data_IF_949096269319
#
_entry.id   IF_949096269319
#
_cell.length_a   1.000
_cell.length_b   1.000
_cell.length_c   1.000
_cell.angle_alpha   90.00
_cell.angle_beta   90.00
_cell.angle_gamma   90.00
#
_symmetry.space_group_name_H-M   'P 1'
#
loop_
_entity.id
_entity.type
_entity.pdbx_description
1 polymer ?
#
# COMPACT_ATOMS: atom_id res chain seq x y z
N UNK A 1 -18.46 -5.70 -23.76
CA UNK A 1 -17.47 -6.87 -23.49
C UNK A 1 -16.37 -5.42 -22.62
N UNK A 2 -16.66 -5.61 -21.25
CA UNK A 2 -15.92 -4.79 -20.49
C UNK A 2 -14.55 -4.89 -20.04
N UNK A 3 -13.77 -4.99 -20.73
CA UNK A 3 -12.62 -5.54 -20.19
C UNK A 3 -11.84 -4.26 -19.20
N UNK A 4 -11.93 -5.69 -17.88
CA UNK A 4 -11.54 -4.98 -16.36
C UNK A 4 -10.01 -5.35 -15.88
N UNK A 5 -9.96 -3.86 -15.97
CA UNK A 5 -8.07 -4.24 -16.31
C UNK A 5 -7.47 -3.60 -14.20
N UNK A 6 -6.90 -4.18 -13.55
CA UNK A 6 -6.15 -3.54 -12.62
C UNK A 6 -4.27 -2.91 -13.29
N UNK A 7 -4.37 -1.65 -12.76
CA UNK A 7 -3.27 -0.80 -12.87
C UNK A 7 -2.31 -1.98 -11.12
N UNK A 8 -2.40 -2.59 -11.13
CA UNK A 8 -1.19 -3.11 -10.16
C UNK A 8 0.02 -3.78 -10.48
N UNK A 9 0.74 -2.84 -10.37
CA UNK A 9 2.11 -2.17 -10.73
C UNK A 9 2.76 -2.77 -9.55
N UNK A 10 3.27 -4.22 -8.72
CA UNK A 10 3.73 -4.87 -7.92
C UNK A 10 5.25 -4.77 -8.35
N UNK A 11 6.01 -4.09 -9.94
CA UNK A 11 6.96 -3.96 -9.88
C UNK A 11 7.13 -2.58 -10.00
N UNK A 12 8.20 -2.20 -9.57
CA UNK A 12 8.31 -0.83 -9.56
C UNK A 12 8.53 -0.13 -10.86
N UNK A 13 7.35 1.45 -10.77
CA UNK A 13 7.61 2.02 -11.90
C UNK A 13 6.78 3.32 -11.42
N UNK A 14 7.50 5.25 -11.59
CA UNK A 14 7.70 6.11 -11.74
C UNK A 14 6.67 6.82 -11.92
N UNK A 15 6.77 7.90 -11.33
CA UNK A 15 5.56 9.01 -12.01
C UNK A 15 5.01 8.95 -13.50
N UNK A 16 4.08 8.26 -14.05
CA UNK A 16 4.03 7.95 -15.32
C UNK A 16 3.15 9.70 -15.74
N UNK A 17 3.60 10.61 -16.80
CA UNK A 17 2.79 11.37 -17.26
C UNK A 17 1.39 10.71 -17.93
N UNK A 18 0.45 10.55 -17.53
CA UNK A 18 -0.75 10.44 -18.04
C UNK A 18 -1.75 11.31 -18.31
N UNK A 19 -2.66 11.20 -19.48
CA UNK A 19 -3.71 11.67 -19.95
C UNK A 19 -4.80 10.97 -19.81
N UNK A 20 -6.26 11.41 -19.06
CA UNK A 20 -7.01 10.66 -19.16
C UNK A 20 -7.99 11.58 -19.84
N UNK A 21 -8.94 10.97 -20.39
CA UNK A 21 -10.17 11.45 -21.29
C UNK A 21 -11.54 11.49 -20.49
N UNK A 22 -11.96 12.78 -19.84
CA UNK A 22 -13.09 13.12 -19.47
C UNK A 22 -13.46 14.05 -19.91
N UNK A 23 -15.20 14.50 -19.59
CA UNK A 23 -15.26 15.78 -20.42
C UNK A 23 -14.13 16.91 -20.49
N UNK A 24 -13.51 17.06 -20.10
CA UNK A 24 -12.12 17.62 -19.98
C UNK A 24 -11.09 16.60 -20.16
N UNK A 25 -10.25 16.96 -21.35
CA UNK A 25 -8.49 16.01 -21.14
C UNK A 25 -7.51 16.64 -20.71
N UNK A 26 -7.61 15.95 -19.24
CA UNK A 26 -6.78 15.71 -18.12
C UNK A 26 -5.31 15.42 -18.32
N UNK A 27 -4.12 16.18 -17.88
CA UNK A 27 -3.14 15.02 -18.18
C UNK A 27 -2.01 15.53 -16.90
N UNK A 28 -1.25 15.13 -16.34
CA UNK A 28 -0.46 15.18 -15.33
C UNK A 28 0.65 13.99 -14.68
N UNK A 29 1.39 14.23 -14.05
CA UNK A 29 1.91 13.09 -13.25
C UNK A 29 1.60 12.00 -12.21
N UNK A 30 1.01 11.09 -12.92
CA UNK A 30 0.24 9.96 -12.11
C UNK A 30 1.30 9.71 -10.54
N UNK A 31 0.21 10.31 -9.42
CA UNK A 31 1.34 10.34 -7.97
C UNK A 31 0.09 9.07 -7.47
N UNK A 32 0.44 8.64 -6.06
CA UNK A 32 -0.41 7.52 -5.84
C UNK A 32 -1.88 7.62 -5.16
N UNK A 33 -2.83 7.15 -5.66
CA UNK A 33 -4.06 7.83 -4.99
C UNK A 33 -4.20 7.53 -4.00
N UNK A 34 -5.03 8.81 -3.89
CA UNK A 34 -5.15 9.18 -2.12
C UNK A 34 -6.80 8.19 -1.49
N UNK A 35 -6.48 7.66 -0.83
CA UNK A 35 -7.64 6.72 -0.17
C UNK A 35 -7.83 7.36 1.43
N UNK A 36 -9.46 7.36 1.34
CA UNK A 36 -9.89 7.17 2.27
C UNK A 36 -11.09 5.87 2.89
N UNK A 37 -11.39 6.16 4.17
CA UNK A 37 -12.67 5.22 4.54
C UNK A 37 -14.00 6.28 4.92
N UNK A 38 -14.88 5.93 4.94
CA UNK A 38 -16.35 6.37 5.14
C UNK A 38 -17.05 5.39 5.14
N UNK A 39 -18.29 5.37 4.47
CA UNK A 39 -19.18 4.05 4.32
C UNK A 39 -18.49 2.84 3.66
N UNK A 40 -18.13 3.57 2.57
CA UNK A 40 -16.95 2.80 1.78
C UNK A 40 -15.96 3.69 1.32
N UNK A 41 -14.90 2.51 0.51
CA UNK A 41 -13.78 3.00 0.20
C UNK A 41 -13.65 4.31 -0.97
N UNK A 42 -13.14 5.16 -0.17
CA UNK A 42 -13.17 6.95 -1.45
C UNK A 42 -11.61 6.54 -1.91
N UNK A 43 -11.96 7.04 -3.52
CA UNK A 43 -10.47 7.44 -4.28
C UNK A 43 -10.81 8.30 -4.93
N UNK A 44 -9.26 9.16 -4.70
CA UNK A 44 -9.02 10.64 -5.24
C UNK A 44 -7.41 10.63 -6.10
N UNK A 45 -7.41 10.35 -7.27
CA UNK A 45 -6.57 10.96 -8.02
C UNK A 45 -5.91 11.51 -8.46
N UNK A 46 -4.94 12.13 -7.76
CA UNK A 46 -4.40 13.76 -8.55
C UNK A 46 -3.15 13.51 -9.77
N UNK A 47 -3.59 14.55 -10.44
CA UNK A 47 -3.27 14.61 -11.76
C UNK A 47 -2.24 16.12 -12.02
N UNK A 48 -1.06 16.41 -11.78
CA UNK A 48 -0.51 17.68 -11.48
C UNK A 48 -1.16 18.84 -10.20
N UNK A 49 -2.10 18.15 -9.61
CA UNK A 49 -2.45 18.85 -8.44
C UNK A 49 -3.87 18.88 -8.58
N UNK A 50 -4.44 18.58 -9.65
CA UNK A 50 -5.60 18.99 -9.93
C UNK A 50 -6.81 17.29 -9.38
N UNK A 51 -7.44 17.00 -8.75
CA UNK A 51 -8.10 16.46 -8.07
C UNK A 51 -9.13 15.65 -8.66
N UNK A 52 -9.46 14.23 -9.09
CA UNK A 52 -10.21 13.89 -9.33
C UNK A 52 -10.63 12.64 -8.57
N UNK A 53 -11.90 12.54 -8.85
CA UNK A 53 -13.06 11.77 -7.69
C UNK A 53 -13.08 10.58 -8.70
N UNK A 54 -12.47 9.53 -7.99
CA UNK A 54 -12.52 8.48 -8.85
C UNK A 54 -13.80 7.35 -8.60
N UNK A 55 -14.38 7.58 -7.64
CA UNK A 55 -15.70 7.14 -7.23
C UNK A 55 -16.86 7.41 -8.00
N UNK A 56 -16.87 8.66 -8.40
CA UNK A 56 -17.99 9.59 -9.08
C UNK A 56 -17.78 9.05 -10.92
N UNK A 57 -16.56 8.30 -10.84
CA UNK A 57 -15.98 7.64 -12.15
C UNK A 57 -16.80 6.31 -12.42
N UNK A 58 -17.03 5.25 -11.48
CA UNK A 58 -17.53 4.19 -11.80
C UNK A 58 -18.45 4.21 -12.81
N UNK A 59 -18.67 3.12 -13.53
CA UNK A 59 -19.63 2.64 -14.61
C UNK A 59 -19.23 3.41 -15.89
N UNK A 60 -18.57 4.35 -15.62
CA UNK A 60 -17.83 5.68 -17.22
C UNK A 60 -16.76 4.76 -17.32
N UNK A 61 -16.87 4.70 -19.05
CA UNK A 61 -15.54 4.33 -19.87
C UNK A 61 -14.26 5.41 -19.45
N UNK A 62 -13.46 4.85 -18.85
CA UNK A 62 -12.23 5.60 -18.84
C UNK A 62 -10.97 5.37 -19.78
N UNK A 63 -10.18 6.60 -20.51
CA UNK A 63 -9.33 6.26 -21.57
C UNK A 63 -8.16 6.89 -20.68
N UNK A 64 -7.23 5.92 -20.30
CA UNK A 64 -5.85 6.35 -19.90
C UNK A 64 -4.28 6.34 -20.91
N UNK A 65 -3.77 7.48 -21.36
CA UNK A 65 -2.60 7.79 -21.92
C UNK A 65 -1.45 8.19 -21.75
N UNK A 66 -0.36 7.02 -22.09
CA UNK A 66 0.94 7.53 -21.26
C UNK A 66 1.54 8.45 -22.50
N UNK A 67 2.04 9.53 -22.05
CA UNK A 67 3.03 10.43 -22.91
C UNK A 67 4.60 9.45 -23.10
N UNK A 68 4.87 8.83 -22.48
CA UNK A 68 6.26 8.18 -22.51
C UNK A 68 7.12 8.69 -21.57
N UNK A 69 6.80 10.19 -20.43
CA UNK A 69 7.73 10.48 -20.02
C UNK A 69 7.24 10.33 -18.55
N UNK A 70 8.35 9.76 -17.68
CA UNK A 70 8.15 9.19 -16.13
C UNK A 70 9.47 10.39 -15.54
N UNK A 71 8.60 10.64 -14.67
CA UNK A 71 9.56 12.03 -13.50
C UNK A 71 9.94 11.27 -12.62
N UNK A 72 10.92 11.34 -11.89
CA UNK A 72 11.16 10.97 -10.35
C UNK A 72 10.32 11.82 -9.55
N UNK A 73 10.05 10.95 -8.61
CA UNK A 73 8.76 11.44 -7.56
C UNK A 73 9.49 12.41 -6.36
N UNK A 74 10.47 12.33 -6.29
CA UNK A 74 11.27 13.65 -5.52
C UNK A 74 11.78 14.57 -5.72
N UNK A 75 12.89 14.51 -6.95
CA UNK A 75 13.47 15.57 -7.99
C UNK A 75 12.59 16.19 -8.66
N UNK A 76 11.30 15.46 -9.50
CA UNK A 76 10.88 16.11 -11.04
C UNK A 76 11.60 15.65 -11.90
N UNK A 77 12.79 14.95 -11.77
CA UNK A 77 13.72 15.28 -13.08
C UNK A 77 13.01 13.81 -13.95
N UNK A 78 13.01 13.91 -15.52
CA UNK A 78 12.60 13.32 -16.26
C UNK A 78 13.41 12.12 -16.42
N UNK A 79 13.19 10.59 -16.45
CA UNK A 79 14.27 9.84 -16.39
C UNK A 79 13.45 8.39 -17.58
N UNK A 80 14.39 7.60 -18.09
CA UNK A 80 13.86 6.61 -18.63
C UNK A 80 13.19 5.75 -18.51
N UNK A 81 14.04 5.45 -16.71
CA UNK A 81 13.45 4.50 -16.15
C UNK A 81 13.07 4.61 -14.58
N UNK A 82 12.18 4.00 -14.11
CA UNK A 82 12.24 4.64 -12.39
C UNK A 82 12.69 3.19 -11.87
N UNK A 83 13.05 3.66 -10.43
CA UNK A 83 13.70 2.71 -9.20
C UNK A 83 12.70 2.57 -8.06
N UNK A 84 12.04 1.62 -7.37
CA UNK A 84 12.05 1.96 -6.52
C UNK A 84 10.69 1.97 -6.04
N UNK A 85 9.83 2.52 -7.23
CA UNK A 85 8.67 2.47 -7.07
C UNK A 85 8.28 4.02 -7.37
N UNK A 86 9.72 4.82 -7.92
CA UNK A 86 9.27 6.08 -8.99
C UNK A 86 10.44 6.99 -8.62
N UNK A 87 11.49 6.64 -8.39
CA UNK A 87 13.10 7.33 -7.80
C UNK A 87 13.38 7.45 -9.23
N UNK A 88 14.32 8.53 -9.67
CA UNK A 88 15.46 8.23 -10.51
C UNK A 88 16.88 7.79 -9.86
N UNK A 89 17.78 7.16 -10.40
CA UNK A 89 18.61 6.43 -10.00
C UNK A 89 19.82 6.89 -8.80
N UNK A 90 19.81 8.75 -8.57
CA UNK A 90 20.46 9.41 -7.11
C UNK A 90 19.08 9.33 -6.01
N UNK A 91 18.17 9.51 -6.46
CA UNK A 91 16.79 9.45 -5.37
C UNK A 91 16.59 7.99 -4.90
N UNK A 92 17.07 7.22 -5.68
CA UNK A 92 17.08 5.82 -4.67
C UNK A 92 17.81 5.60 -4.12
N UNK A 93 19.42 5.73 -4.48
CA UNK A 93 20.59 5.62 -3.80
C UNK A 93 20.36 6.56 -2.36
N UNK A 94 19.65 7.67 -2.47
CA UNK A 94 19.93 8.36 -1.45
C UNK A 94 18.72 9.23 -0.56
N UNK A 95 17.29 9.46 -0.95
CA UNK A 95 16.76 9.48 -0.70
C UNK A 95 16.63 8.55 0.76
N UNK A 96 15.69 9.05 2.08
CA UNK A 96 15.28 8.81 2.92
C UNK A 96 13.93 7.76 2.86
N UNK A 97 13.03 7.64 2.01
CA UNK A 97 12.34 7.08 1.75
C UNK A 97 12.18 5.72 0.90
N UNK A 98 13.49 6.14 0.26
CA UNK A 98 14.26 5.04 -0.89
C UNK A 98 15.19 3.66 0.24
N UNK A 99 15.04 3.87 1.49
CA UNK A 99 15.99 2.91 2.37
C UNK A 99 15.65 1.29 2.71
N UNK A 100 16.33 0.72 2.78
CA UNK A 100 16.10 -0.39 3.02
C UNK A 100 14.96 -0.83 3.59
N UNK A 101 14.89 -0.26 5.18
CA UNK A 101 14.16 -0.52 6.24
C UNK A 101 12.78 0.05 5.93
N UNK A 102 12.21 0.55 4.68
CA UNK A 102 11.19 1.00 4.05
C UNK A 102 10.74 -0.50 3.62
N UNK A 103 11.53 -1.31 3.05
CA UNK A 103 11.02 -2.80 2.80
C UNK A 103 11.05 -3.45 4.11
N UNK A 104 11.98 -3.66 4.38
CA UNK A 104 12.73 -4.50 5.74
C UNK A 104 12.71 -3.86 6.93
N UNK A 105 11.38 -3.46 7.59
CA UNK A 105 11.59 -2.86 8.97
C UNK A 105 12.43 -3.25 9.91
N UNK A 106 12.73 -4.74 9.89
CA UNK A 106 13.15 -5.41 10.75
C UNK A 106 14.98 -4.90 10.95
N UNK A 107 15.60 -4.33 9.70
CA UNK A 107 16.71 -3.60 9.74
C UNK A 107 17.02 -2.47 9.91
N UNK A 108 15.63 -1.65 10.26
CA UNK A 108 16.07 0.24 10.99
C UNK A 108 17.03 0.20 11.95
N UNK A 109 17.51 0.93 12.01
CA UNK A 109 18.45 1.53 12.47
C UNK A 109 18.40 2.93 13.15
N UNK A 110 17.16 3.20 13.09
CA UNK A 110 17.27 4.74 13.28
C UNK A 110 16.86 5.05 14.54
N UNK A 111 16.74 4.20 15.89
CA UNK A 111 16.83 3.64 16.81
C UNK A 111 18.22 4.04 17.79
N UNK A 112 19.27 3.36 17.24
CA UNK A 112 20.84 3.95 17.22
C UNK A 112 21.26 5.08 16.93
N UNK A 113 20.33 5.86 16.33
CA UNK A 113 21.13 7.33 15.31
C UNK A 113 21.16 6.87 14.25
N UNK A 114 21.50 5.90 13.50
CA UNK A 114 21.55 5.88 12.01
C UNK A 114 20.73 5.54 11.14
N UNK A 115 20.61 6.65 10.49
CA UNK A 115 19.30 6.62 8.95
C UNK A 115 19.99 7.64 7.79
N UNK A 116 19.96 7.42 6.66
CA UNK A 116 20.41 8.28 5.12
C UNK A 116 19.71 9.44 6.18
N UNK A 117 18.28 10.11 6.67
CA UNK A 117 18.88 11.25 7.14
C UNK A 117 17.80 10.96 8.31
N UNK A 118 18.15 11.85 9.67
CA UNK A 118 17.82 11.59 10.78
C UNK A 118 16.22 12.29 11.07
N UNK A 119 16.49 13.42 10.43
CA UNK A 119 14.88 14.34 10.87
C UNK A 119 13.94 13.81 9.83
N UNK A 120 14.08 12.99 9.06
CA UNK A 120 13.43 12.09 8.04
C UNK A 120 13.21 10.84 8.91
N UNK A 121 13.99 10.31 9.29
CA UNK A 121 13.43 9.15 10.79
C UNK A 121 13.15 9.25 11.44
N UNK A 122 13.32 10.55 12.16
CA UNK A 122 12.37 10.87 13.50
C UNK A 122 10.91 11.15 13.28
N UNK A 123 10.76 11.32 12.14
CA UNK A 123 9.04 11.74 11.86
C UNK A 123 8.15 10.65 11.03
N UNK A 124 9.16 9.02 10.62
CA UNK A 124 8.70 7.92 9.57
C UNK A 124 8.84 6.56 10.66
N UNK A 125 10.14 6.97 11.09
CA UNK A 125 10.66 5.46 11.72
C UNK A 125 10.36 5.62 13.63
N UNK A 126 10.76 6.44 13.79
CA UNK A 126 11.00 6.40 15.49
C UNK A 126 9.43 7.78 16.04
N UNK A 127 8.14 6.99 14.99
CA UNK A 127 6.82 7.47 15.64
C UNK A 127 6.24 6.21 15.90
N UNK A 128 5.23 6.34 16.68
CA UNK A 128 4.12 4.74 16.85
C UNK A 128 3.73 4.10 15.50
N UNK A 129 4.40 2.84 15.34
CA UNK A 129 4.09 2.08 14.35
C UNK A 129 3.01 0.91 15.05
N UNK A 130 1.81 0.51 13.92
CA UNK A 130 1.30 -0.26 14.17
C UNK A 130 1.46 -1.90 13.38
N UNK A 131 1.38 -3.00 13.89
CA UNK A 131 1.52 -4.02 13.42
C UNK A 131 0.10 -4.77 12.93
N UNK A 132 -0.36 -4.83 11.93
CA UNK A 132 -1.99 -5.41 12.08
C UNK A 132 -1.86 -6.65 10.94
N UNK A 133 -2.90 -7.37 11.53
CA UNK A 133 -3.28 -8.53 10.64
C UNK A 133 -4.50 -8.15 9.79
N UNK A 134 -4.66 -8.31 8.52
CA UNK A 134 -5.39 -8.15 7.06
C UNK A 134 -6.12 -9.27 6.41
N UNK A 135 -7.24 -9.38 6.12
CA UNK A 135 -7.68 -10.51 5.59
C UNK A 135 -8.04 -10.20 4.02
N UNK A 136 -7.92 -10.90 3.02
CA UNK A 136 -8.34 -11.01 2.24
C UNK A 136 -8.48 -11.90 1.23
N UNK A 137 -7.61 -12.80 0.40
CA UNK A 137 -7.02 -13.90 0.06
C UNK A 137 -6.91 -14.87 0.73
N UNK A 138 -6.08 -14.06 1.54
CA UNK A 138 -5.62 -14.92 2.81
C UNK A 138 -5.33 -13.76 3.87
N UNK A 139 -4.90 -14.14 5.51
CA UNK A 139 -4.65 -13.13 6.80
C UNK A 139 -3.50 -13.27 6.45
N UNK A 140 -2.75 -11.96 6.26
CA UNK A 140 -1.05 -11.11 5.88
C UNK A 140 -1.02 -10.20 7.26
N UNK A 141 0.35 -10.52 7.60
CA UNK A 141 0.73 -9.53 8.37
C UNK A 141 1.49 -8.64 7.84
N UNK A 142 1.43 -6.84 8.46
CA UNK A 142 1.86 -5.99 8.11
C UNK A 142 2.20 -4.79 8.77
N UNK A 143 3.26 -4.19 8.33
CA UNK A 143 3.09 -2.38 9.26
C UNK A 143 2.96 -1.18 8.84
N UNK A 144 2.66 -0.38 9.29
CA UNK A 144 2.21 1.29 9.26
C UNK A 144 2.69 2.04 10.14
N UNK A 145 2.55 3.06 9.66
CA UNK A 145 2.89 4.26 10.94
C UNK A 145 0.95 4.35 11.07
N UNK A 146 1.25 4.62 12.45
CA UNK A 146 -0.67 4.62 13.22
C UNK A 146 -1.18 5.91 12.38
N UNK A 147 -0.66 6.85 11.70
CA UNK A 147 -1.48 8.30 11.02
C UNK A 147 -1.52 7.22 9.66
N UNK A 148 -1.35 6.17 9.26
CA UNK A 148 -1.83 5.45 7.68
C UNK A 148 -3.03 4.75 7.93
N UNK A 149 -3.30 4.49 9.22
CA UNK A 149 -4.57 3.74 9.15
C UNK A 149 -5.61 4.85 9.15
N UNK A 150 -7.42 3.68 8.42
CA UNK A 150 -6.68 2.96 7.89
C UNK A 150 -6.73 3.09 6.36
N UNK A 151 -6.10 3.78 5.56
CA UNK A 151 -5.35 4.10 4.28
C UNK A 151 -4.62 3.17 3.78
N UNK A 152 -3.23 2.55 4.72
CA UNK A 152 -3.28 1.56 4.19
C UNK A 152 -3.40 0.15 4.17
N UNK A 153 -4.62 -0.53 4.82
CA UNK A 153 -5.14 -1.20 4.47
C UNK A 153 -6.11 -1.45 3.75
N UNK A 154 -6.82 -0.23 2.86
CA UNK A 154 -7.33 -0.11 1.46
C UNK A 154 -6.13 0.00 0.06
N UNK A 155 -5.34 0.15 0.49
CA UNK A 155 -3.97 0.34 -0.61
C UNK A 155 -3.80 -1.26 -0.93
N UNK A 156 -4.09 -1.75 0.34
CA UNK A 156 -3.76 -3.45 0.02
C UNK A 156 -4.83 -4.76 0.12
N UNK A 157 -6.16 -4.18 -0.91
CA UNK A 157 -7.27 -4.54 -0.51
C UNK A 157 -7.45 -5.95 0.64
N UNK A 158 -7.74 -4.82 1.78
CA UNK A 158 -7.66 -5.81 2.57
C UNK A 158 -9.37 -5.72 2.59
N UNK A 159 -10.05 -7.00 2.70
CA UNK A 159 -11.91 -6.52 3.18
C UNK A 159 -12.00 -6.56 4.82
N UNK A 160 -10.77 -6.86 5.42
CA UNK A 160 -11.20 -6.83 7.15
C UNK A 160 -9.63 -6.15 7.52
N UNK A 161 -9.43 -5.42 8.91
CA UNK A 161 -8.00 -5.56 9.19
C UNK A 161 -8.47 -5.45 10.93
N UNK A 162 -7.47 -6.12 11.83
CA UNK A 162 -7.19 -6.16 12.87
C UNK A 162 -5.89 -5.32 13.50
N UNK A 163 -6.03 -4.73 14.73
CA UNK A 163 -4.54 -4.14 15.33
C UNK A 163 -4.24 -5.24 15.90
N UNK A 164 -2.64 -5.64 15.92
CA UNK A 164 -2.01 -6.56 16.49
C UNK A 164 -1.62 -6.34 17.30
N UNK A 165 -0.22 -5.47 17.10
CA UNK A 165 0.34 -4.41 18.37
C UNK A 165 0.65 -3.30 18.02
N UNK A 166 0.62 -2.38 19.43
CA UNK A 166 1.23 -0.99 18.76
C UNK A 166 2.62 -0.38 19.33
N UNK A 167 3.80 -0.20 18.40
CA UNK A 167 5.01 -0.30 18.94
C UNK A 167 5.68 1.01 18.74
N UNK A 168 6.73 1.34 19.67
CA UNK A 168 7.38 2.61 19.66
C UNK A 168 8.02 3.22 18.47
N UNK A 169 8.51 2.18 17.89
CA UNK A 169 9.14 2.27 16.27
C UNK A 169 9.31 1.47 15.33
N UNK A 170 9.89 1.55 13.74
CA UNK A 170 9.77 0.72 12.88
C UNK A 170 10.36 -0.20 13.01
N UNK A 171 11.39 -0.53 13.81
CA UNK A 171 12.41 -1.72 13.90
C UNK A 171 11.42 -2.67 14.72
N UNK A 172 11.20 -2.29 16.09
CA UNK A 172 9.69 -3.18 16.75
C UNK A 172 8.79 -3.77 16.24
N UNK A 173 8.50 -2.90 14.71
CA UNK A 173 7.56 -3.16 14.62
C UNK A 173 7.83 -4.36 13.36
N UNK A 174 8.81 -4.38 12.72
CA UNK A 174 9.71 -5.33 12.03
C UNK A 174 9.66 -6.65 12.26
N UNK A 175 10.22 -6.63 14.43
CA UNK A 175 10.25 -7.86 14.76
C UNK A 175 9.41 -8.30 15.28
N UNK A 176 8.35 -7.93 15.09
CA UNK A 176 7.18 -8.64 15.33
C UNK A 176 6.59 -8.83 13.95
N UNK A 177 6.67 -8.16 12.82
CA UNK A 177 5.92 -8.39 11.46
C UNK A 177 6.83 -9.53 11.33
N UNK A 178 8.54 -9.86 11.46
CA UNK A 178 9.27 -10.96 11.00
C UNK A 178 8.93 -12.81 11.75
N UNK A 179 8.18 -12.29 13.24
CA UNK A 179 8.18 -13.17 14.07
C UNK A 179 6.61 -13.81 13.44
N UNK A 180 5.87 -13.31 12.95
CA UNK A 180 4.44 -13.62 12.91
C UNK A 180 4.28 -14.02 11.48
N UNK A 181 5.06 -13.11 10.21
CA UNK A 181 5.37 -13.95 8.96
C UNK A 181 5.96 -15.65 9.04
N UNK A 182 6.56 -16.09 10.40
CA UNK A 182 7.01 -17.73 10.30
C UNK A 182 5.33 -18.43 10.58
N UNK A 183 4.07 -17.45 10.68
CA UNK A 183 3.27 -18.39 11.12
C UNK A 183 2.14 -18.29 10.08
N UNK A 184 2.16 -16.59 9.29
CA UNK A 184 0.95 -16.82 8.37
C UNK A 184 1.66 -16.93 6.87
N UNK A 185 0.78 -16.75 5.81
CA UNK A 185 1.17 -16.89 4.34
C UNK A 185 1.51 -15.92 3.94
N UNK A 186 2.49 -15.78 3.33
CA UNK A 186 3.57 -14.20 3.14
C UNK A 186 2.95 -13.91 1.59
N UNK A 187 2.58 -14.93 0.76
CA UNK A 187 1.62 -14.54 -0.37
C UNK A 187 0.23 -14.24 -0.04
N UNK A 188 0.02 -13.09 -1.12
CA UNK A 188 -1.19 -12.22 -1.77
C UNK A 188 -1.38 -12.98 -2.85
N UNK A 189 -2.63 -13.70 -3.26
CA UNK A 189 -2.62 -13.82 -3.93
C UNK A 189 -3.85 -12.26 -4.92
N UNK A 190 -3.01 -11.29 -5.58
CA UNK A 190 -4.05 -10.69 -6.08
C UNK A 190 -5.30 -10.61 -7.30
N UNK A 191 -4.73 -11.74 -7.55
CA UNK A 191 -5.74 -11.82 -8.63
C UNK A 191 -7.40 -12.21 -8.08
N UNK A 192 -6.67 -13.71 -6.89
CA UNK A 192 -8.01 -13.49 -6.38
C UNK A 192 -8.91 -12.58 -4.98
N UNK A 193 -8.08 -11.82 -4.89
CA UNK A 193 -8.29 -10.52 -4.32
C UNK A 193 -9.37 -9.71 -4.90
N UNK A 194 -9.14 -9.32 -6.40
CA UNK A 194 -9.84 -8.63 -7.09
C UNK A 194 -10.87 -9.26 -7.60
N UNK A 195 -11.45 -10.48 -7.64
CA UNK A 195 -12.03 -11.30 -8.08
C UNK A 195 -13.28 -11.11 -6.52
N UNK A 196 -12.97 -10.79 -5.47
CA UNK A 196 -13.77 -11.20 -4.10
C UNK A 196 -13.48 -12.49 -4.08
N UNK A 197 -12.76 -13.15 -3.68
CA UNK A 197 -12.29 -14.56 -3.58
C UNK A 197 -11.65 -14.29 -2.16
N UNK A 198 -12.56 -13.98 -0.96
CA UNK A 198 -12.12 -14.08 0.33
C UNK A 198 -12.07 -15.52 0.81
N UNK A 199 -11.59 -15.26 2.28
CA UNK A 199 -11.47 -16.53 2.73
C UNK A 199 -12.27 -16.50 3.89
N UNK A 200 -13.12 -17.58 4.66
CA UNK A 200 -13.15 -17.23 5.63
C UNK A 200 -12.64 -17.66 6.79
N UNK A 201 -12.39 -16.32 7.72
CA UNK A 201 -11.05 -16.25 8.46
C UNK A 201 -11.34 -15.55 9.69
N UNK A 202 -11.18 -15.58 10.93
CA UNK A 202 -11.04 -15.07 12.01
C UNK A 202 -10.23 -14.38 12.52
N UNK A 203 -10.01 -13.04 12.58
CA UNK A 203 -9.21 -11.97 12.64
C UNK A 203 -8.79 -12.11 14.33
N UNK A 204 -10.05 -12.34 15.20
CA UNK A 204 -10.15 -11.90 16.55
C UNK A 204 -9.01 -13.62 16.71
N UNK A 205 -9.66 -14.75 16.53
CA UNK A 205 -8.93 -15.82 16.88
C UNK A 205 -7.16 -16.08 16.23
N UNK A 206 -7.63 -15.70 15.04
CA UNK A 206 -6.14 -16.06 14.47
C UNK A 206 -5.09 -14.51 15.52
N UNK A 207 -5.27 -13.57 15.42
CA UNK A 207 -4.80 -12.75 16.86
C UNK A 207 -4.03 -13.43 17.93
N UNK A 208 -5.07 -14.18 18.21
CA UNK A 208 -5.25 -14.48 19.89
C UNK A 208 -3.93 -16.03 19.86
N UNK A 209 -4.65 -16.83 18.79
CA UNK A 209 -3.71 -17.70 18.57
C UNK A 209 -2.06 -17.76 18.36
N UNK A 210 -1.79 -16.23 17.86
CA UNK A 210 -0.74 -15.45 17.41
C UNK A 210 0.37 -15.28 18.62
N UNK A 211 -0.51 -14.78 19.72
CA UNK A 211 0.27 -13.79 20.62
C UNK A 211 1.23 -14.66 21.57
N UNK A 212 0.91 -15.50 22.22
CA UNK A 212 1.84 -16.97 22.55
C UNK A 212 3.04 -17.09 21.29
N UNK A 213 2.78 -17.06 20.26
CA UNK A 213 4.62 -16.90 19.23
C UNK A 213 5.73 -15.91 19.51
N UNK A 214 4.92 -14.91 19.96
CA UNK A 214 5.97 -13.87 20.28
C UNK A 214 6.73 -13.96 21.52
N UNK A 215 8.15 -13.59 21.13
CA UNK A 215 9.08 -13.37 22.32
C UNK A 215 8.49 -12.55 23.45
N UNK A 216 8.66 -12.76 24.91
CA UNK A 216 8.06 -12.28 25.99
C UNK A 216 8.12 -10.63 26.09
N UNK A 217 9.13 -10.54 25.71
CA UNK A 217 9.24 -8.56 25.85
C UNK A 217 9.03 -7.71 24.45
N UNK A 218 8.03 -8.59 23.45
CA UNK A 218 7.59 -8.17 22.37
C UNK A 218 5.84 -7.86 22.80
N UNK A 219 5.46 -8.76 23.96
CA UNK A 219 3.71 -9.10 24.41
C UNK A 219 3.32 -8.14 24.74
N UNK A 220 4.31 -7.44 25.52
CA UNK A 220 3.84 -6.02 25.89
C UNK A 220 3.31 -4.92 25.26
N UNK A 221 3.49 -5.17 23.85
CA UNK A 221 3.03 -4.09 22.83
C UNK A 221 1.52 -4.54 21.65
N UNK A 222 1.30 -5.78 22.38
CA UNK A 222 -0.03 -6.10 21.98
C UNK A 222 -1.28 -4.98 22.39
N UNK A 223 -2.21 -5.02 21.03
CA UNK A 223 -3.26 -4.48 21.61
C UNK A 223 -4.05 -5.06 22.11
N UNK A 224 -4.86 -4.63 22.73
CA UNK A 224 -5.70 -5.36 23.97
C UNK A 224 -7.08 -4.87 22.98
N UNK A 225 -7.12 -3.81 22.16
CA UNK A 225 -8.53 -3.77 21.38
C UNK A 225 -8.96 -4.89 20.05
N UNK A 226 -9.63 -5.97 20.04
CA UNK A 226 -10.19 -6.87 19.07
C UNK A 226 -10.94 -5.85 18.04
N UNK A 227 -11.25 -4.90 18.12
CA UNK A 227 -12.06 -3.98 16.98
C UNK A 227 -11.39 -4.23 15.54
N UNK A 228 -12.07 -5.07 14.92
CA UNK A 228 -12.28 -5.29 13.94
C UNK A 228 -12.19 -4.11 12.30
N UNK A 229 -11.78 -3.88 11.75
CA UNK A 229 -11.93 -2.69 10.47
C UNK A 229 -12.57 -3.54 9.28
N UNK A 230 -13.99 -3.49 8.90
CA UNK A 230 -14.38 -4.02 7.78
C UNK A 230 -14.50 -2.98 7.06
N UNK A 231 -13.43 -3.10 5.40
CA UNK A 231 -13.86 -2.08 4.40
C UNK A 231 -14.51 -2.86 3.52
N UNK A 232 -15.49 -1.70 2.66
CA UNK A 232 -16.06 -1.95 1.85
C UNK A 232 -15.96 -1.00 0.46
N UNK A 233 -16.12 -2.00 -0.50
CA UNK A 233 -15.44 -1.45 -1.88
C UNK A 233 -16.17 -0.39 -2.68
N UNK A 234 -16.17 0.33 -3.43
CA UNK A 234 -17.23 0.85 -4.10
C UNK A 234 -17.48 -0.08 -5.79
N UNK A 235 -17.40 -1.50 -5.55
CA UNK A 235 -17.18 -2.28 -6.92
C UNK A 235 -19.08 -2.73 -7.04
N UNK A 236 -18.90 -2.66 -8.42
CA UNK A 236 -20.59 -2.85 -9.10
C UNK A 236 -20.72 -4.76 -9.50
N UNK A 237 -19.61 -4.74 -9.86
CA UNK A 237 -19.11 -5.90 -10.63
C UNK A 237 -17.98 -6.88 -10.66
N UNK A 238 -17.66 -7.67 -9.97
CA UNK A 238 -15.97 -8.10 -9.72
C UNK A 238 -15.95 -9.14 -11.02
N UNK A 239 -14.56 -8.93 -11.55
CA UNK A 239 -14.04 -9.31 -13.10
C UNK A 239 -13.92 -10.57 -12.57
N UNK A 240 -14.57 -11.26 -13.67
CA UNK A 240 -14.34 -13.29 -13.68
C UNK A 240 -12.85 -13.57 -14.19
N UNK A 241 -12.03 -12.72 -15.01
CA UNK A 241 -10.71 -12.97 -15.38
C UNK A 241 -10.13 -11.84 -15.16
N UNK A 242 -8.91 -11.40 -14.09
CA UNK A 242 -7.85 -10.38 -14.36
C UNK A 242 -7.13 -10.70 -15.14
N UNK A 243 -6.26 -9.81 -15.66
CA UNK A 243 -4.93 -9.72 -16.43
C UNK A 243 -4.30 -8.48 -16.23
N UNK A 244 -3.02 -8.37 -16.03
CA UNK A 244 -2.01 -7.20 -15.90
C UNK A 244 -1.88 -6.61 -17.52
N UNK A 245 -2.22 -5.41 -17.05
CA UNK A 245 -2.04 -4.49 -17.92
C UNK A 245 -1.15 -3.07 -17.45
N UNK A 246 -0.29 -3.05 -18.32
CA UNK A 246 1.32 -1.78 -17.91
C UNK A 246 1.06 -0.95 -19.19
N UNK A 247 1.29 0.19 -19.07
CA UNK A 247 2.10 0.86 -20.36
C UNK A 247 3.01 1.11 -21.27
N UNK A 248 3.57 0.02 -20.61
CA UNK A 248 4.86 -1.11 -21.73
C UNK A 248 4.66 -1.55 -22.48
N UNK A 249 2.78 -2.16 -22.53
CA UNK A 249 2.60 -3.03 -23.52
C UNK A 249 1.79 -2.51 -24.13
N UNK A 250 0.43 -1.56 -23.58
CA UNK A 250 -0.79 -0.74 -23.95
C UNK A 250 -0.42 0.81 -23.60
N UNK A 251 0.28 1.68 -24.06
CA UNK A 251 0.03 2.60 -23.96
C UNK A 251 -0.85 3.42 -23.71
N UNK A 252 -2.03 2.80 -24.26
CA UNK A 252 -3.68 2.97 -24.22
C UNK A 252 -4.83 2.13 -23.61
#
# INVERSE_FOLDING_TARGET
>A
MSRHYNINDGNGHGMKAISMDTDADLSGNLRKMQTRLRDVAQYTLSLDGVPVDMNAKIGETLSLRFDGTINCIVCGRETKKSFGQGFCYPCFRDAPEASECIIRPELCRAHEGEARDMDWAEKHCLVEQIVYLARSSAIKVGITRASQMPTRWIDQGATDAIVFARVPNRYTAGLVEVAMKAHLTDRTNWQRMLKNEVIDADLVATKASLIDKLAPELRQYIDPDDTVCTIDYPVECYPEKVKSVGFDKQPQ
#
